data_IF_643117725094
#
_entry.id   IF_643117725094
#
_cell.length_a   1.000
_cell.length_b   1.000
_cell.length_c   1.000
_cell.angle_alpha   90.00
_cell.angle_beta   90.00
_cell.angle_gamma   90.00
#
_symmetry.space_group_name_H-M   'P 1'
#
loop_
_entity.id
_entity.type
_entity.pdbx_description
1 polymer ?
#
# COMPACT_ATOMS: atom_id res chain seq x y z
N UNK A 1 -4.57 -5.03 -20.23
CA UNK A 1 -4.03 -4.44 -18.93
C UNK A 1 -5.67 -4.32 -18.17
N UNK A 2 -6.21 -4.66 -17.27
CA UNK A 2 -7.13 -4.58 -16.60
C UNK A 2 -6.54 -4.34 -14.93
N UNK A 3 -7.54 -2.81 -15.11
CA UNK A 3 -7.10 -2.35 -13.78
C UNK A 3 -7.73 -3.36 -12.62
N UNK A 4 -7.15 -2.82 -11.31
CA UNK A 4 -7.85 -3.30 -9.98
C UNK A 4 -9.55 -3.38 -10.24
N UNK A 5 -10.27 -2.23 -10.36
CA UNK A 5 -11.23 -1.90 -10.58
C UNK A 5 -12.00 -2.79 -11.78
N UNK A 6 -11.52 -2.66 -12.66
CA UNK A 6 -12.43 -3.66 -14.29
C UNK A 6 -12.19 -5.51 -13.69
N UNK A 7 -10.82 -5.90 -12.77
CA UNK A 7 -10.73 -7.35 -12.37
C UNK A 7 -11.58 -7.35 -11.66
N UNK A 8 -11.45 -6.58 -10.21
CA UNK A 8 -13.11 -7.05 -9.37
C UNK A 8 -14.66 -6.84 -9.56
N UNK A 9 -14.88 -6.10 -11.31
CA UNK A 9 -15.76 -6.06 -11.70
C UNK A 9 -16.21 -6.70 -12.44
N UNK A 10 -15.06 -7.99 -12.91
CA UNK A 10 -15.35 -8.80 -13.74
C UNK A 10 -15.50 -10.61 -12.53
N UNK A 11 -15.05 -10.32 -11.83
CA UNK A 11 -15.04 -11.13 -10.17
C UNK A 11 -16.67 -10.99 -9.94
N UNK A 12 -17.13 -9.85 -9.77
CA UNK A 12 -18.22 -9.54 -8.88
C UNK A 12 -19.26 -10.36 -10.05
N UNK A 13 -19.66 -9.73 -11.04
CA UNK A 13 -20.24 -10.13 -12.35
C UNK A 13 -20.03 -12.02 -12.47
N UNK A 14 -18.81 -12.64 -12.59
CA UNK A 14 -19.07 -13.83 -12.44
C UNK A 14 -19.43 -14.51 -10.94
N UNK A 15 -19.58 -13.90 -10.06
CA UNK A 15 -20.16 -14.45 -8.71
C UNK A 15 -21.17 -13.87 -9.36
N UNK A 16 -22.34 -12.99 -9.44
CA UNK A 16 -23.68 -12.81 -9.72
C UNK A 16 -24.71 -13.48 -10.64
N UNK A 17 -23.39 -14.16 -11.53
CA UNK A 17 -23.96 -15.27 -12.99
C UNK A 17 -24.34 -16.65 -12.06
N UNK A 18 -22.77 -17.24 -11.19
CA UNK A 18 -22.97 -18.43 -10.33
C UNK A 18 -24.11 -18.45 -9.75
N UNK A 19 -24.76 -17.01 -8.78
CA UNK A 19 -25.96 -17.20 -7.97
C UNK A 19 -27.28 -17.04 -8.62
N UNK A 20 -27.25 -16.88 -10.44
CA UNK A 20 -28.43 -16.84 -10.97
C UNK A 20 -28.32 -18.55 -11.24
N UNK A 21 -27.43 -19.26 -12.05
CA UNK A 21 -26.81 -20.32 -12.11
C UNK A 21 -27.55 -21.55 -11.20
N UNK A 22 -27.78 -20.90 -9.79
CA UNK A 22 -27.80 -21.78 -8.55
C UNK A 22 -28.91 -21.40 -8.09
N UNK A 23 -29.59 -20.58 -8.63
CA UNK A 23 -31.05 -19.92 -7.93
C UNK A 23 -31.28 -19.66 -6.20
N UNK A 24 -30.02 -18.59 -6.03
CA UNK A 24 -29.97 -18.25 -4.98
C UNK A 24 -29.98 -17.05 -4.64
N UNK A 25 -30.20 -16.12 -5.99
CA UNK A 25 -30.57 -15.05 -5.90
C UNK A 25 -31.89 -14.55 -5.47
N UNK A 26 -32.00 -13.69 -4.16
CA UNK A 26 -32.79 -13.05 -3.70
C UNK A 26 -32.70 -11.64 -3.30
N UNK A 27 -33.70 -10.57 -3.83
CA UNK A 27 -33.90 -9.54 -3.41
C UNK A 27 -33.40 -9.01 -1.90
N UNK A 28 -33.36 -9.49 -1.22
CA UNK A 28 -33.31 -9.16 0.06
C UNK A 28 -31.63 -9.52 0.50
N UNK A 29 -31.20 -10.45 -0.35
CA UNK A 29 -30.17 -11.22 0.18
C UNK A 29 -29.24 -9.97 -0.94
N UNK A 30 -29.65 -9.46 -2.19
CA UNK A 30 -29.30 -8.54 -3.17
C UNK A 30 -29.10 -7.19 -2.25
N UNK A 31 -29.62 -6.72 -1.98
CA UNK A 31 -29.84 -5.64 -1.11
C UNK A 31 -29.02 -5.91 0.35
N UNK A 32 -28.49 -6.70 1.10
CA UNK A 32 -27.73 -6.78 2.05
C UNK A 32 -26.21 -6.59 1.58
N UNK A 33 -25.96 -7.43 0.48
CA UNK A 33 -24.93 -7.69 -0.31
C UNK A 33 -24.28 -6.18 -0.73
N UNK A 34 -25.23 -5.66 -1.42
CA UNK A 34 -24.77 -3.67 -2.11
C UNK A 34 -25.14 -3.19 -0.62
N UNK A 35 -25.67 -3.23 0.39
CA UNK A 35 -25.49 -2.58 1.64
C UNK A 35 -24.32 -2.32 2.35
N UNK A 36 -23.69 -3.95 2.23
CA UNK A 36 -22.74 -4.09 2.94
C UNK A 36 -21.27 -3.47 2.32
N UNK A 37 -21.43 -3.83 1.35
CA UNK A 37 -20.51 -3.10 0.23
C UNK A 37 -20.23 -1.61 0.20
N UNK A 38 -21.45 -0.80 0.04
CA UNK A 38 -21.45 0.55 0.63
C UNK A 38 -20.90 1.26 1.93
N UNK A 39 -20.97 0.11 3.02
CA UNK A 39 -20.91 0.75 4.28
C UNK A 39 -18.97 0.45 4.69
N UNK A 40 -18.94 -0.25 3.83
CA UNK A 40 -17.12 -0.69 3.63
C UNK A 40 -16.92 0.26 3.00
N UNK A 41 -17.28 0.81 1.69
CA UNK A 41 -16.67 2.11 1.02
C UNK A 41 -16.89 3.13 1.45
N UNK A 42 -18.02 3.21 2.65
CA UNK A 42 -17.91 4.14 3.05
C UNK A 42 -16.96 4.96 3.83
N UNK A 43 -16.85 3.72 4.67
CA UNK A 43 -15.59 3.68 5.59
C UNK A 43 -14.24 3.97 5.33
N UNK A 44 -13.94 3.83 4.10
CA UNK A 44 -12.84 4.04 3.50
C UNK A 44 -12.74 5.53 3.39
N UNK A 45 -13.66 6.13 2.32
CA UNK A 45 -14.48 7.25 1.71
C UNK A 45 -14.12 8.44 3.37
N UNK A 46 -14.63 7.90 4.19
CA UNK A 46 -14.57 8.98 5.48
C UNK A 46 -13.08 8.93 5.84
N UNK A 47 -12.01 8.03 6.21
CA UNK A 47 -10.80 8.07 5.79
C UNK A 47 -9.91 8.99 5.20
N UNK A 48 -10.62 9.29 4.09
CA UNK A 48 -10.14 10.28 2.67
C UNK A 48 -10.72 11.18 3.34
N UNK A 49 -11.32 11.57 3.90
CA UNK A 49 -11.90 13.44 4.20
C UNK A 49 -10.98 13.36 5.44
N UNK A 50 -10.96 12.63 6.65
CA UNK A 50 -10.40 12.71 8.11
C UNK A 50 -8.73 12.91 7.82
N UNK A 51 -8.00 12.39 6.25
CA UNK A 51 -6.81 12.61 6.23
C UNK A 51 -6.01 13.47 5.48
N UNK A 52 -7.46 14.34 4.53
CA UNK A 52 -7.35 15.55 3.72
C UNK A 52 -7.71 16.80 4.74
N UNK A 53 -8.21 16.49 5.77
CA UNK A 53 -8.42 17.53 6.49
C UNK A 53 -7.24 17.78 7.90
N UNK A 54 -6.40 16.11 8.22
CA UNK A 54 -5.67 16.26 9.09
C UNK A 54 -4.42 16.96 8.28
N UNK A 55 -4.21 16.37 7.01
CA UNK A 55 -2.96 17.03 5.89
C UNK A 55 -3.30 18.63 5.58
N UNK A 56 -4.43 18.86 5.37
CA UNK A 56 -4.85 20.43 5.37
C UNK A 56 -4.08 21.31 6.76
N UNK A 57 -4.71 21.14 7.69
CA UNK A 57 -4.40 21.25 9.03
C UNK A 57 -3.24 21.12 9.76
N UNK A 58 -2.60 20.08 9.16
CA UNK A 58 -1.43 19.57 9.51
C UNK A 58 0.04 20.94 8.70
N UNK A 59 -0.68 21.32 7.23
CA UNK A 59 0.10 22.12 6.38
C UNK A 59 0.11 23.64 6.96
N UNK A 60 -0.81 23.83 7.68
CA UNK A 60 -1.40 25.31 7.71
C UNK A 60 -1.22 25.42 9.28
N UNK A 61 -0.51 24.80 10.14
CA UNK A 61 0.06 24.98 11.14
C UNK A 61 1.73 24.77 11.05
N UNK A 62 2.09 24.39 10.06
CA UNK A 62 3.72 24.78 9.68
C UNK A 62 4.32 23.48 10.25
N UNK A 63 3.33 22.51 10.61
CA UNK A 63 3.88 20.71 11.17
C UNK A 63 4.72 19.99 10.16
N UNK A 64 4.68 20.14 8.47
CA UNK A 64 5.49 19.93 8.07
C UNK A 64 6.64 20.41 7.61
N UNK A 65 7.06 21.97 7.89
CA UNK A 65 7.93 22.57 8.18
C UNK A 65 9.03 22.46 9.16
N UNK A 66 8.16 21.86 10.75
CA UNK A 66 8.40 21.26 11.67
C UNK A 66 9.33 19.85 11.51
N UNK A 67 8.61 19.15 11.22
CA UNK A 67 9.26 17.93 10.71
C UNK A 67 10.50 17.61 9.24
N UNK A 68 10.51 18.73 8.58
CA UNK A 68 12.05 18.71 7.53
C UNK A 68 12.95 19.31 8.95
N UNK A 69 12.99 20.55 9.55
CA UNK A 69 13.69 20.94 10.49
C UNK A 69 14.24 19.87 11.09
N UNK A 70 13.39 18.96 11.96
CA UNK A 70 13.96 17.54 12.58
C UNK A 70 14.43 16.84 11.90
N UNK A 71 14.15 16.66 10.81
CA UNK A 71 14.81 15.20 10.24
C UNK A 71 16.41 15.85 9.39
N UNK A 72 16.08 17.48 9.24
CA UNK A 72 17.47 17.79 9.11
C UNK A 72 18.66 18.24 10.20
N UNK A 73 18.27 17.89 11.00
CA UNK A 73 18.48 18.45 12.41
C UNK A 73 19.65 17.11 12.72
N UNK A 74 18.92 15.92 12.12
CA UNK A 74 19.85 14.90 12.29
C UNK A 74 21.05 14.12 11.36
N UNK A 75 21.09 15.29 10.46
CA UNK A 75 22.12 15.73 9.39
C UNK A 75 22.32 14.26 8.88
N UNK A 76 21.41 13.61 7.77
CA UNK A 76 21.56 12.30 7.54
C UNK A 76 22.33 12.12 6.01
N UNK A 77 22.42 10.91 5.79
CA UNK A 77 23.02 10.98 4.25
C UNK A 77 21.93 10.61 3.39
N UNK A 78 21.30 10.72 2.27
CA UNK A 78 20.50 10.37 1.20
C UNK A 78 20.37 8.16 1.09
N UNK A 79 21.22 7.48 1.49
CA UNK A 79 20.91 6.59 2.16
C UNK A 79 20.34 6.22 3.76
N UNK A 80 20.44 6.86 4.23
CA UNK A 80 20.05 6.89 5.85
C UNK A 80 19.03 7.39 5.63
N UNK A 81 18.32 8.18 4.82
CA UNK A 81 17.07 9.34 4.97
C UNK A 81 16.08 7.81 4.17
N UNK A 82 17.12 7.04 2.97
CA UNK A 82 16.15 6.51 2.15
C UNK A 82 15.59 5.04 2.97
N UNK A 83 16.51 4.56 3.52
CA UNK A 83 16.76 3.07 4.44
C UNK A 83 15.19 3.58 5.84
N UNK A 84 15.88 4.83 6.14
CA UNK A 84 14.93 5.55 7.61
C UNK A 84 13.15 5.73 6.92
N UNK A 85 13.21 6.25 5.90
CA UNK A 85 11.64 6.38 5.41
C UNK A 85 10.82 4.89 5.00
N UNK A 86 11.78 4.14 4.49
CA UNK A 86 11.20 2.85 3.88
C UNK A 86 11.01 1.74 5.36
N UNK A 87 11.87 1.92 6.19
CA UNK A 87 11.66 1.50 7.50
C UNK A 87 10.63 1.93 8.26
N UNK A 88 9.95 3.22 8.39
CA UNK A 88 9.11 4.12 9.03
C UNK A 88 7.58 3.31 8.37
N UNK A 89 8.05 3.88 7.03
CA UNK A 89 6.59 2.99 6.10
C UNK A 89 6.26 1.45 6.24
N UNK A 90 7.05 0.93 6.26
CA UNK A 90 7.41 -0.94 6.73
C UNK A 90 6.24 -1.06 7.86
N UNK A 91 6.85 -0.47 8.89
CA UNK A 91 6.28 -0.75 10.48
C UNK A 91 4.84 -0.01 10.06
N UNK A 92 4.40 1.29 9.71
CA UNK A 92 3.23 1.69 9.38
C UNK A 92 2.16 0.78 8.60
N UNK A 93 3.12 0.02 8.02
CA UNK A 93 2.16 -0.89 7.06
C UNK A 93 1.67 -2.07 7.93
N UNK A 94 2.18 -2.11 8.99
CA UNK A 94 1.24 -3.73 9.76
C UNK A 94 -0.36 -3.37 10.49
N UNK A 95 0.04 -1.89 11.20
CA UNK A 95 -1.57 -0.96 11.52
C UNK A 95 -2.68 -0.37 10.65
N UNK A 96 -1.72 0.21 9.69
CA UNK A 96 -2.64 0.99 8.39
C UNK A 96 -2.46 0.13 7.40
N UNK A 97 -3.75 0.25 6.56
CA UNK A 97 -3.51 0.16 5.37
C UNK A 97 -2.72 0.89 4.70
N UNK A 98 -2.44 0.59 3.17
CA UNK A 98 -1.59 1.54 2.44
C UNK A 98 -2.04 2.78 1.81
N UNK A 99 -3.88 3.05 1.40
CA UNK A 99 -3.91 4.01 0.81
C UNK A 99 -3.97 5.37 2.22
N UNK A 100 -4.35 4.93 3.44
CA UNK A 100 -3.66 5.42 4.37
C UNK A 100 -2.28 6.48 4.71
N UNK A 101 -1.33 5.60 4.18
CA UNK A 101 -0.05 6.07 4.00
C UNK A 101 0.23 6.27 3.12
N UNK A 102 -0.31 6.28 1.82
CA UNK A 102 0.17 7.36 0.80
C UNK A 102 -0.53 8.78 1.00
N UNK A 103 -1.54 8.71 1.48
CA UNK A 103 -2.44 10.36 1.81
C UNK A 103 -1.50 10.89 3.27
N UNK A 104 -0.88 10.40 4.12
CA UNK A 104 -0.82 11.24 4.83
C UNK A 104 0.44 11.36 5.16
N UNK A 105 1.17 10.10 4.92
CA UNK A 105 2.82 10.09 4.90
C UNK A 105 3.40 10.19 3.93
N UNK A 106 3.35 10.18 2.32
CA UNK A 106 3.91 10.30 1.63
C UNK A 106 3.74 12.17 0.96
N UNK A 107 2.88 12.52 0.91
CA UNK A 107 3.10 14.18 1.47
C UNK A 107 4.08 14.64 2.07
N UNK A 108 4.00 13.98 3.19
CA UNK A 108 4.99 14.49 4.02
C UNK A 108 6.57 14.31 4.03
N UNK A 109 6.73 13.23 3.61
CA UNK A 109 8.41 12.84 2.92
C UNK A 109 8.86 13.24 1.63
N UNK A 110 7.82 13.94 0.58
CA UNK A 110 7.88 14.34 -0.73
C UNK A 110 8.92 15.70 -0.85
N UNK A 111 8.64 16.51 0.20
CA UNK A 111 9.25 17.74 0.82
C UNK A 111 10.74 17.60 0.70
N UNK A 112 11.01 16.49 1.01
CA UNK A 112 12.18 16.04 1.90
C UNK A 112 13.19 15.43 0.97
N UNK A 113 12.62 15.19 -0.09
CA UNK A 113 13.33 14.36 -1.02
C UNK A 113 14.47 15.18 -1.58
N UNK A 114 13.89 15.77 -1.93
CA UNK A 114 14.60 17.58 -2.56
C UNK A 114 15.98 17.74 -2.50
N UNK A 115 15.79 17.63 -1.10
CA UNK A 115 17.29 18.28 -0.07
C UNK A 115 18.24 16.88 0.26
N UNK A 116 17.72 15.39 -0.06
CA UNK A 116 18.67 14.22 -0.53
C UNK A 116 19.25 14.37 -1.37
N UNK A 117 18.46 15.15 -2.41
CA UNK A 117 18.91 14.56 -4.05
C UNK A 117 18.31 13.50 -4.51
N UNK A 118 17.14 13.17 -4.11
CA UNK A 118 16.25 11.52 -4.32
C UNK A 118 15.25 11.86 -5.36
N UNK A 119 15.50 11.31 -5.89
CA UNK A 119 14.27 11.45 -7.51
C UNK A 119 13.37 10.31 -6.74
N UNK A 120 11.79 11.25 -6.63
CA UNK A 120 10.72 10.87 -6.50
C UNK A 120 10.06 9.88 -6.66
N UNK A 121 10.39 9.13 -8.17
CA UNK A 121 9.98 8.08 -8.60
C UNK A 121 10.83 6.84 -8.28
N UNK A 122 11.42 7.34 -8.18
CA UNK A 122 12.46 5.99 -7.41
C UNK A 122 11.97 5.84 -5.92
N UNK A 123 12.17 6.39 -5.43
CA UNK A 123 11.56 6.36 -3.54
C UNK A 123 9.97 5.88 -3.62
N UNK A 124 9.10 6.67 -4.46
CA UNK A 124 7.33 6.23 -4.36
C UNK A 124 7.64 4.67 -4.91
N UNK A 125 8.32 4.31 -5.86
CA UNK A 125 8.17 2.92 -6.52
C UNK A 125 8.91 2.33 -5.62
N UNK A 126 9.93 2.27 -4.94
CA UNK A 126 10.18 1.30 -3.44
C UNK A 126 9.45 1.22 -2.47
N UNK A 127 8.59 2.98 -2.56
CA UNK A 127 7.28 2.71 -1.13
C UNK A 127 6.63 1.53 -1.69
N UNK A 128 5.79 1.93 -2.89
CA UNK A 128 4.79 0.72 -3.66
C UNK A 128 5.32 -1.04 -3.12
N UNK A 129 6.87 -1.10 -3.44
CA UNK A 129 6.80 -2.41 -3.38
C UNK A 129 7.16 -3.06 -1.80
N UNK A 130 7.78 -1.60 -1.20
CA UNK A 130 7.94 -2.06 0.40
C UNK A 130 6.44 -1.95 0.77
N UNK A 131 5.34 -1.25 0.63
CA UNK A 131 4.22 -2.01 1.09
C UNK A 131 3.58 -3.15 0.70
N UNK A 132 3.79 -3.78 -0.41
CA UNK A 132 3.25 -5.31 -0.68
C UNK A 132 4.23 -5.84 0.15
N UNK A 133 5.31 -6.14 0.96
CA UNK A 133 6.18 -6.70 1.61
C UNK A 133 5.65 -6.17 3.18
N UNK A 134 4.77 -5.27 3.37
CA UNK A 134 4.78 -5.53 5.09
C UNK A 134 3.04 -5.63 5.02
N UNK A 135 2.46 -5.72 3.68
CA UNK A 135 1.01 -6.70 3.77
C UNK A 135 1.22 -7.86 3.73
N UNK A 136 2.30 -8.70 3.39
CA UNK A 136 2.84 -10.17 3.92
C UNK A 136 3.62 -10.19 4.93
N UNK A 137 4.08 -9.08 5.39
CA UNK A 137 5.19 -9.66 6.56
C UNK A 137 4.28 -10.31 7.98
N UNK A 138 4.47 -11.31 9.01
CA UNK A 138 4.31 -11.38 10.02
C UNK A 138 4.37 -10.46 10.78
N UNK A 139 4.01 -9.26 12.23
CA UNK A 139 2.52 -9.94 12.57
C UNK A 139 1.21 -9.92 12.05
N UNK A 140 1.13 -8.91 11.39
CA UNK A 140 -0.29 -8.30 10.86
C UNK A 140 -0.06 -8.69 9.14
N UNK A 141 -0.33 -9.85 8.48
CA UNK A 141 -0.32 -10.05 7.40
C UNK A 141 -1.72 -10.09 7.06
N UNK A 142 -2.35 -9.17 6.45
CA UNK A 142 -3.73 -9.35 6.41
C UNK A 142 -4.24 -10.26 5.37
N UNK A 143 -2.89 -10.60 3.86
CA UNK A 143 -3.14 -11.41 2.66
C UNK A 143 -3.23 -12.82 3.74
N UNK A 144 -2.28 -13.21 4.54
CA UNK A 144 -2.37 -14.83 4.97
C UNK A 144 -3.53 -14.76 5.84
N UNK A 145 -4.33 -13.87 6.31
CA UNK A 145 -5.86 -14.27 7.21
C UNK A 145 -6.74 -14.46 6.33
N UNK A 146 -6.88 -13.47 4.68
CA UNK A 146 -7.46 -13.74 4.10
C UNK A 146 -7.62 -15.16 3.46
N UNK A 147 -6.43 -15.43 3.44
CA UNK A 147 -5.87 -16.94 2.81
C UNK A 147 -6.53 -18.39 3.66
N UNK A 148 -5.98 -17.98 4.67
CA UNK A 148 -6.76 -18.83 6.01
C UNK A 148 -8.25 -19.14 6.53
N UNK A 149 -8.78 -18.04 5.97
CA UNK A 149 -10.62 -17.76 5.58
C UNK A 149 -11.09 -18.78 4.53
N UNK A 150 -10.34 -19.09 3.84
CA UNK A 150 -10.55 -20.32 2.59
C UNK A 150 -9.70 -21.64 2.41
N UNK A 151 -8.77 -21.57 3.06
CA UNK A 151 -7.92 -22.57 3.19
C UNK A 151 -8.58 -23.63 3.88
N UNK A 152 -8.11 -24.98 3.60
CA UNK A 152 -8.36 -26.17 4.29
C UNK A 152 -8.31 -25.86 5.64
N UNK A 153 -9.03 -26.10 7.18
CA UNK A 153 -8.94 -26.91 8.28
C UNK A 153 -6.99 -27.13 8.69
N UNK A 154 -6.91 -27.80 7.90
CA UNK A 154 -5.76 -28.85 8.07
C UNK A 154 -4.69 -27.57 7.68
N UNK A 155 -4.47 -26.17 7.13
CA UNK A 155 -3.16 -25.39 6.67
C UNK A 155 -3.50 -24.89 7.55
N UNK A 156 -2.22 -24.73 8.31
CA UNK A 156 -1.62 -23.81 9.37
C UNK A 156 -1.90 -22.39 9.04
N UNK A 157 -2.15 -21.33 9.65
CA UNK A 157 -1.11 -19.85 9.92
C UNK A 157 0.26 -19.69 9.60
N UNK A 158 1.00 -20.84 10.03
CA UNK A 158 2.41 -20.89 10.48
C UNK A 158 2.73 -21.24 9.09
N UNK A 159 2.03 -22.50 8.51
CA UNK A 159 2.69 -23.05 6.82
C UNK A 159 2.47 -21.56 5.72
N UNK A 160 1.81 -20.77 6.10
CA UNK A 160 1.48 -20.06 4.91
C UNK A 160 2.46 -18.46 4.83
N UNK A 161 2.68 -18.60 6.46
CA UNK A 161 3.47 -17.52 6.50
C UNK A 161 4.98 -18.09 6.18
N UNK A 162 5.51 -19.46 6.73
CA UNK A 162 6.50 -19.73 6.12
C UNK A 162 6.47 -19.91 4.62
N UNK A 163 5.49 -19.95 3.77
CA UNK A 163 5.67 -20.20 1.77
C UNK A 163 5.81 -18.92 1.89
N UNK A 164 5.11 -17.60 2.51
CA UNK A 164 5.24 -16.06 1.89
C UNK A 164 6.57 -15.66 2.46
N UNK A 165 7.78 -15.93 3.40
CA UNK A 165 8.40 -15.55 3.82
C UNK A 165 9.68 -15.51 2.61
N UNK A 166 9.63 -16.40 1.71
CA UNK A 166 10.56 -16.78 0.75
C UNK A 166 10.52 -15.61 -0.51
N UNK A 167 9.47 -15.54 -0.71
CA UNK A 167 9.08 -14.25 -1.60
C UNK A 167 9.18 -12.73 -0.76
N UNK A 168 9.24 -12.67 0.53
CA UNK A 168 9.82 -11.32 0.94
C UNK A 168 10.79 -11.27 0.84
N UNK A 169 11.96 -12.24 0.61
CA UNK A 169 13.16 -11.96 0.86
C UNK A 169 13.65 -11.71 -0.80
N UNK A 170 12.76 -11.77 -1.80
CA UNK A 170 12.67 -11.91 -2.99
C UNK A 170 12.15 -10.37 -2.76
N UNK A 171 11.49 -9.76 -2.30
CA UNK A 171 10.83 -8.62 -2.20
C UNK A 171 12.15 -7.09 -1.93
N UNK A 172 12.76 -7.96 -0.84
CA UNK A 172 14.12 -6.63 -0.43
C UNK A 172 14.59 -7.35 -1.00
N UNK A 173 15.58 -8.08 -1.99
CA UNK A 173 16.18 -8.60 -3.14
C UNK A 173 16.09 -6.98 -4.15
N UNK A 174 15.09 -7.27 -4.50
CA UNK A 174 14.55 -6.21 -5.57
C UNK A 174 14.52 -4.55 -5.13
N UNK A 175 14.06 -4.39 -3.96
CA UNK A 175 14.44 -3.06 -3.36
C UNK A 175 15.79 -2.70 -3.39
N UNK A 176 16.44 -3.41 -2.96
CA UNK A 176 18.24 -3.44 -2.68
C UNK A 176 18.67 -3.11 -4.40
N UNK A 177 18.08 -4.31 -5.16
CA UNK A 177 18.52 -3.83 -6.67
C UNK A 177 17.79 -2.81 -7.32
N UNK A 178 17.09 -2.15 -7.06
CA UNK A 178 16.51 -1.08 -7.74
C UNK A 178 17.23 0.20 -7.04
N UNK A 179 17.62 -0.14 -5.65
CA UNK A 179 18.16 1.49 -5.05
C UNK A 179 19.75 1.43 -6.14
N UNK A 180 20.42 0.21 -6.13
CA UNK A 180 21.76 -0.19 -6.84
C UNK A 180 21.72 0.22 -8.08
N UNK A 181 20.58 -0.03 -8.90
CA UNK A 181 20.41 0.20 -10.49
C UNK A 181 19.30 1.08 -10.37
N UNK A 182 18.76 2.28 -10.63
CA UNK A 182 17.70 3.15 -10.55
C UNK A 182 17.51 3.06 -12.28
N UNK A 183 18.04 2.88 -13.23
CA UNK A 183 17.97 2.62 -14.55
C UNK A 183 16.73 1.64 -14.60
N UNK A 184 16.51 0.58 -13.57
CA UNK A 184 14.86 -0.41 -14.25
C UNK A 184 13.76 0.26 -13.47
N UNK A 185 13.68 0.87 -12.47
CA UNK A 185 12.38 1.27 -12.37
C UNK A 185 12.39 2.91 -13.18
N UNK A 186 13.29 4.06 -13.82
CA UNK A 186 13.33 4.92 -14.01
C UNK A 186 12.98 4.81 -15.63
N UNK A 187 13.80 3.79 -16.41
CA UNK A 187 13.90 3.48 -17.57
C UNK A 187 12.60 3.94 -18.31
N UNK A 188 11.52 3.21 -17.66
CA UNK A 188 10.08 3.70 -18.51
C UNK A 188 9.78 4.36 -18.86
N UNK A 189 9.50 5.37 -17.04
CA UNK A 189 8.99 6.42 -16.88
C UNK A 189 9.93 7.78 -18.43
N UNK A 190 11.20 7.57 -17.78
CA UNK A 190 12.38 8.30 -19.10
C UNK A 190 11.70 8.12 -20.61
N UNK A 191 11.39 6.73 -20.69
CA UNK A 191 11.41 6.33 -22.01
C UNK A 191 9.87 6.84 -22.85
N UNK A 192 9.07 7.26 -21.71
CA UNK A 192 7.42 7.30 -22.29
C UNK A 192 7.32 9.14 -22.07
N UNK A 193 7.73 9.69 -20.62
CA UNK A 193 7.47 11.12 -20.32
C UNK A 193 9.30 11.83 -20.42
N UNK A 194 9.86 11.28 -21.23
CA UNK A 194 11.53 11.91 -21.15
C UNK A 194 11.62 13.95 -21.03
N UNK A 195 11.87 13.65 -20.09
CA UNK A 195 12.19 15.38 -19.51
C UNK A 195 12.49 16.13 -20.79
#
# INVERSE_FOLDING_TARGET
ICTATESAAVGAFGAFLLAVQARTLDWERTKQAVFLTAKTTAMVCWLFVGSALFSAVFAILGGQALLEQWVLSLNMTPVQFMLLSQAIIFVLGWPLEWTEIIIIFVPIFLPMLKHFNIDPILWGTLVFVNLQAAFLSPPVAMSAFYLKGVAPKHVTLNQIFAGMMPYMLIVILCMVIMYLWPGMTLWLPNYLYGG
#
